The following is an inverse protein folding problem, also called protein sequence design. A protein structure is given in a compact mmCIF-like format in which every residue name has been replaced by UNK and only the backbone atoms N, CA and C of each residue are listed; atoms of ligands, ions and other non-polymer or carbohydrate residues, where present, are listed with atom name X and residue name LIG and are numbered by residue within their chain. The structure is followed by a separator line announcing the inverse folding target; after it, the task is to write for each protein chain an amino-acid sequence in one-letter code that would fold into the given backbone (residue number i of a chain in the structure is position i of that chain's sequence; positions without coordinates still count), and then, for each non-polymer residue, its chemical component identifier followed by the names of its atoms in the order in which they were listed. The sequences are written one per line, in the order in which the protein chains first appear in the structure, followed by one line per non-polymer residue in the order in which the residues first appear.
data_IF_521449279279
#
_entry.id   IF_521449279279
#
_cell.length_a   1.000
_cell.length_b   1.000
_cell.length_c   1.000
_cell.angle_alpha   90.00
_cell.angle_beta   90.00
_cell.angle_gamma   90.00
#
_symmetry.space_group_name_H-M   'P 1'
#
loop_
_entity.id
_entity.type
_entity.pdbx_description
1 polymer ?
#
# COMPACT_ATOMS: atom_id res chain seq x y z
N UNK A 1 -3.46 -13.03 19.42
CA UNK A 1 -3.27 -13.65 17.56
C UNK A 1 -3.37 -13.11 16.61
N UNK A 2 -4.84 -12.24 16.78
CA UNK A 2 -5.62 -11.36 15.89
C UNK A 2 -4.10 -10.23 15.33
N UNK A 3 -4.17 -9.52 16.47
CA UNK A 3 -3.02 -8.29 16.22
C UNK A 3 -1.97 -8.40 15.47
N UNK A 4 -1.26 -10.11 15.55
CA UNK A 4 -0.08 -10.46 14.73
C UNK A 4 -0.58 -10.56 13.29
N UNK A 5 -1.13 -11.01 13.40
CA UNK A 5 -2.28 -11.25 11.52
C UNK A 5 -2.15 -10.00 10.74
N UNK A 6 -3.07 -9.21 11.80
CA UNK A 6 -2.72 -8.06 11.45
C UNK A 6 -1.78 -6.86 11.19
N UNK A 7 -0.61 -7.11 11.53
CA UNK A 7 0.51 -6.69 11.26
C UNK A 7 1.36 -6.95 10.03
N UNK A 8 1.19 -8.53 9.76
CA UNK A 8 1.77 -9.02 8.83
C UNK A 8 1.01 -9.44 7.78
N UNK A 9 -0.52 -8.84 7.68
CA UNK A 9 -0.89 -8.72 6.33
C UNK A 9 -0.86 -7.22 6.21
N UNK A 10 -0.63 -6.27 6.73
CA UNK A 10 -0.38 -4.83 6.51
C UNK A 10 1.39 -4.79 6.04
N UNK A 11 2.15 -5.67 6.87
CA UNK A 11 3.59 -5.35 6.09
C UNK A 11 3.73 -6.32 4.77
N UNK A 12 2.63 -7.67 4.76
CA UNK A 12 2.76 -7.95 2.96
C UNK A 12 1.89 -6.96 2.10
N UNK A 13 1.26 -6.09 2.56
CA UNK A 13 0.84 -4.99 1.60
C UNK A 13 1.99 -3.77 0.77
N UNK A 14 2.93 -3.75 2.11
CA UNK A 14 3.99 -3.29 1.95
C UNK A 14 5.00 -3.38 1.07
N UNK A 15 5.15 -4.71 1.44
CA UNK A 15 5.92 -5.45 0.67
C UNK A 15 5.51 -5.81 -1.08
N UNK A 16 4.13 -5.54 -1.19
CA UNK A 16 3.59 -5.69 -2.76
C UNK A 16 3.71 -4.46 -3.41
N UNK A 17 3.89 -3.49 -2.49
CA UNK A 17 3.74 -2.27 -3.14
C UNK A 17 5.12 -1.87 -3.33
N UNK A 18 5.93 -2.14 -2.76
CA UNK A 18 7.96 -2.35 -2.74
C UNK A 18 7.82 -2.76 -3.99
N UNK A 19 7.43 -4.04 -4.18
CA UNK A 19 7.75 -4.82 -5.35
C UNK A 19 7.06 -4.66 -7.26
N UNK A 20 5.83 -3.85 -6.53
CA UNK A 20 5.33 -3.32 -7.30
C UNK A 20 6.10 -1.74 -8.30
N UNK A 21 6.85 -1.37 -7.29
CA UNK A 21 7.91 0.39 -7.47
C UNK A 21 8.88 -1.01 -8.19
N UNK A 22 9.15 -2.25 -8.16
CA UNK A 22 10.55 -2.32 -9.15
C UNK A 22 10.06 -3.35 -10.13
N UNK A 23 8.77 -3.28 -10.48
CA UNK A 23 7.94 -4.01 -12.04
C UNK A 23 7.58 -4.83 -11.80
N UNK A 24 7.26 -5.70 -11.07
CA UNK A 24 6.35 -6.76 -10.45
C UNK A 24 5.28 -6.67 -10.38
N UNK A 25 4.45 -5.41 -11.17
CA UNK A 25 2.93 -5.53 -11.17
C UNK A 25 2.25 -5.14 -10.05
N UNK A 26 1.79 -4.06 -9.71
CA UNK A 26 0.31 -3.52 -8.90
C UNK A 26 0.65 -1.75 -9.22
N UNK A 27 -0.21 -1.39 -7.57
CA UNK A 27 -0.29 0.02 -7.76
C UNK A 27 0.87 0.82 -7.48
N UNK A 28 2.14 0.08 -6.79
CA UNK A 28 3.48 0.75 -6.99
C UNK A 28 3.77 0.76 -8.81
N UNK A 29 3.66 -0.19 -9.24
CA UNK A 29 4.18 -0.15 -10.88
C UNK A 29 3.32 1.07 -11.68
N UNK A 30 1.68 1.76 -11.01
CA UNK A 30 1.13 2.89 -11.75
C UNK A 30 2.12 4.11 -11.45
N UNK A 31 2.07 3.88 -9.91
CA UNK A 31 3.31 5.53 -9.33
C UNK A 31 4.22 5.65 -10.08
N UNK A 32 5.37 4.35 -10.55
CA UNK A 32 6.91 4.41 -11.01
C UNK A 32 6.39 4.72 -12.04
N UNK A 33 5.79 3.77 -13.11
CA UNK A 33 5.69 4.11 -14.70
C UNK A 33 5.29 5.40 -14.97
N UNK A 34 3.94 6.00 -14.37
CA UNK A 34 3.10 7.09 -14.77
C UNK A 34 4.01 8.25 -13.81
N UNK A 35 4.09 8.38 -13.00
CA UNK A 35 4.61 9.23 -11.74
C UNK A 35 6.23 9.28 -12.17
N UNK A 36 7.02 8.50 -12.05
CA UNK A 36 8.27 8.93 -11.84
C UNK A 36 8.89 8.80 -13.32
N UNK A 37 8.53 7.89 -14.12
CA UNK A 37 9.14 8.37 -15.55
C UNK A 37 8.88 9.63 -16.55
N UNK A 38 7.39 9.73 -16.32
CA UNK A 38 7.23 11.19 -16.87
C UNK A 38 7.64 12.59 -16.08
N UNK A 39 8.43 12.69 -14.73
CA UNK A 39 9.05 14.04 -14.10
C UNK A 39 6.93 14.33 -13.47
N UNK A 40 6.35 13.26 -13.57
CA UNK A 40 4.71 14.11 -12.90
C UNK A 40 5.22 13.83 -11.42
N UNK A 41 4.72 14.52 -10.44
CA UNK A 41 4.64 14.24 -9.39
C UNK A 41 3.92 14.37 -8.67
N UNK A 42 2.70 14.70 -9.12
CA UNK A 42 0.68 14.53 -9.09
C UNK A 42 0.60 13.30 -9.20
N UNK A 43 0.95 12.15 -9.86
CA UNK A 43 0.74 11.09 -9.91
C UNK A 43 1.53 10.64 -9.05
N UNK A 44 2.46 10.34 -8.45
CA UNK A 44 3.42 9.71 -7.74
C UNK A 44 2.82 10.14 -6.42
N UNK A 45 2.22 11.11 -6.11
CA UNK A 45 1.62 11.76 -4.65
C UNK A 45 0.08 11.06 -4.68
N UNK A 46 -0.36 11.18 -5.97
CA UNK A 46 -1.80 10.03 -5.88
C UNK A 46 -1.38 9.04 -5.36
N UNK A 47 -0.93 8.27 -5.97
CA UNK A 47 -0.49 6.85 -5.67
C UNK A 47 -0.13 6.63 -4.23
N UNK A 48 1.07 7.14 -3.60
CA UNK A 48 1.47 7.07 -2.24
C UNK A 48 0.18 7.39 -1.18
N UNK A 49 -0.60 8.74 -1.63
CA UNK A 49 -1.85 8.60 -0.85
C UNK A 49 -2.77 7.03 -0.99
N UNK A 50 -3.04 7.23 -2.16
CA UNK A 50 -3.81 5.84 -2.13
C UNK A 50 -3.50 4.29 -1.26
N UNK A 51 -1.71 4.15 -1.02
CA UNK A 51 -1.37 3.22 -1.03
C UNK A 51 -1.46 3.82 0.91
N UNK A 52 -1.28 4.34 1.22
CA UNK A 52 -1.91 5.26 2.86
C UNK A 52 -3.21 5.01 2.98
N UNK A 53 -4.24 5.18 2.15
CA UNK A 53 -5.49 4.71 2.26
C UNK A 53 -6.20 3.54 2.44
N UNK A 54 -5.28 2.80 1.75
CA UNK A 54 -5.62 1.16 1.65
C UNK A 54 -5.10 0.34 2.92
N UNK A 55 -3.94 1.21 3.70
CA UNK A 55 -3.25 0.41 4.74
C UNK A 55 -3.73 0.94 6.20
N UNK A 56 -5.08 2.04 5.79
CA UNK A 56 -5.15 2.70 6.56
C UNK A 56 -6.73 1.78 6.59
N UNK A 57 -7.22 1.66 5.79
CA UNK A 57 -8.39 0.73 5.52
C UNK A 57 -8.42 -0.77 6.49
N UNK A 58 -7.19 -1.31 6.01
CA UNK A 58 -6.69 -2.17 6.89
C UNK A 58 -6.65 -2.43 8.52
N UNK A 59 -6.34 -1.21 8.44
CA UNK A 59 -5.74 -0.94 10.11
C UNK A 59 -7.24 -0.99 10.74
N UNK A 60 -8.25 -0.66 10.53
CA UNK A 60 -9.32 -0.18 10.79
C UNK A 60 -10.55 -1.64 10.87
N UNK A 61 -10.32 -2.43 9.82
CA UNK A 61 -10.72 -3.83 9.91
C UNK A 61 -10.14 -4.53 10.53
N UNK A 62 -8.64 -4.69 10.99
CA UNK A 62 -7.68 -5.77 11.98
C UNK A 62 -8.41 -4.72 13.20
N UNK A 63 -8.57 -3.66 13.55
CA UNK A 63 -9.16 -2.85 14.83
C UNK A 63 -10.20 -3.25 15.06
N UNK A 64 -10.74 -3.42 14.47
CA UNK A 64 -12.35 -3.71 14.37
C UNK A 64 -12.79 -5.18 14.65
N UNK A 65 -12.31 -6.37 13.79
CA UNK A 65 -12.06 -7.49 14.35
C UNK A 65 -10.96 -7.84 15.84
N UNK A 66 -10.42 -7.26 15.77
CA UNK A 66 -9.54 -7.25 17.43
C UNK A 66 -11.03 -7.04 18.47
N UNK A 67 -11.57 -5.94 18.32
CA UNK A 67 -12.49 -5.38 19.62
C UNK A 67 -13.86 -5.75 19.63
N UNK A 68 -13.65 -7.09 18.91
CA UNK A 68 -14.98 -8.31 18.51
C UNK A 68 -14.61 -9.47 19.42
#
# INVERSE_FOLDING_TARGET
MIRVTTVTLISLVGETAMAGAVGAGGIGNVAIAYGFNRYNHDVTILATIIIILIIFAIQFLGDFLTKS
#
